data_IF_901529965937
#
_entry.id   IF_901529965937
#
_cell.length_a   1.000
_cell.length_b   1.000
_cell.length_c   1.000
_cell.angle_alpha   90.00
_cell.angle_beta   90.00
_cell.angle_gamma   90.00
#
_symmetry.space_group_name_H-M   'P 1'
#
loop_
_entity.id
_entity.type
_entity.pdbx_description
1 polymer ?
#
# COMPACT_ATOMS: atom_id res chain seq x y z
N UNK A 1 -20.36 10.82 -3.66
CA UNK A 1 -19.02 11.21 -3.40
C UNK A 1 -18.59 12.38 -3.92
N UNK A 2 -18.33 13.53 -3.68
CA UNK A 2 -17.73 14.39 -4.84
C UNK A 2 -16.30 14.23 -5.29
N UNK A 3 -15.71 14.98 -6.23
CA UNK A 3 -14.42 14.15 -6.94
C UNK A 3 -12.61 14.57 -5.72
N UNK A 4 -13.85 15.71 -5.29
CA UNK A 4 -12.99 16.50 -4.26
C UNK A 4 -12.25 16.08 -2.66
N UNK A 5 -12.68 14.85 -2.61
CA UNK A 5 -12.60 14.34 -1.07
C UNK A 5 -11.77 12.86 -1.21
N UNK A 6 -11.47 12.36 -2.55
CA UNK A 6 -10.60 10.99 -2.54
C UNK A 6 -9.20 11.68 -2.86
N UNK A 7 -8.26 10.34 -2.56
CA UNK A 7 -7.05 10.31 -2.98
C UNK A 7 -6.96 10.46 -4.00
N UNK A 8 -6.09 11.15 -4.69
CA UNK A 8 -5.18 10.67 -6.45
C UNK A 8 -3.82 10.53 -6.61
N UNK A 9 -3.26 9.61 -7.26
CA UNK A 9 -2.23 9.78 -7.78
C UNK A 9 -1.62 10.93 -8.52
N UNK A 10 -0.29 11.09 -8.88
CA UNK A 10 0.24 12.16 -9.50
C UNK A 10 0.17 12.06 -10.49
N UNK A 11 -0.39 10.86 -11.33
CA UNK A 11 -0.21 10.90 -12.49
C UNK A 11 -2.10 11.16 -13.16
N UNK A 12 -2.62 11.67 -11.98
CA UNK A 12 -4.25 12.12 -12.40
C UNK A 12 -5.41 10.75 -11.97
N UNK A 13 -5.09 9.88 -11.77
CA UNK A 13 -5.77 8.48 -11.53
C UNK A 13 -6.41 8.96 -10.10
N UNK A 14 -7.86 8.75 -9.73
CA UNK A 14 -8.52 9.30 -9.14
C UNK A 14 -8.50 7.49 -8.09
N UNK A 15 -8.21 7.27 -6.88
CA UNK A 15 -8.57 6.54 -5.82
C UNK A 15 -9.55 6.85 -4.84
N UNK A 16 -10.89 6.40 -4.93
CA UNK A 16 -11.38 6.36 -4.03
C UNK A 16 -11.98 5.11 -2.91
N UNK A 17 -11.23 3.99 -3.27
CA UNK A 17 -11.47 2.85 -1.91
C UNK A 17 -9.62 2.28 -2.03
N UNK A 18 -9.43 2.05 -0.83
CA UNK A 18 -8.24 1.54 -0.78
C UNK A 18 -8.03 -0.44 -1.61
N UNK A 19 -9.48 -0.72 -2.14
CA UNK A 19 -9.36 -1.55 -2.82
C UNK A 19 -8.85 -1.78 -4.00
N UNK A 20 -8.89 -0.14 -4.81
CA UNK A 20 -8.21 0.45 -5.96
C UNK A 20 -6.46 -0.04 -6.07
N UNK A 21 -6.15 -0.11 -4.99
CA UNK A 21 -4.46 -0.09 -5.24
C UNK A 21 -4.48 -1.50 -5.83
N UNK A 22 -3.55 -1.91 -6.59
CA UNK A 22 -2.77 -3.09 -6.85
C UNK A 22 -1.76 -3.08 -6.02
N UNK A 23 -1.39 -4.33 -5.06
CA UNK A 23 -0.46 -5.46 -4.51
C UNK A 23 0.44 -6.04 -5.30
N UNK A 24 1.48 -5.91 -5.13
CA UNK A 24 2.97 -6.39 -5.92
C UNK A 24 4.07 -7.04 -4.56
N UNK A 25 4.02 -8.67 -5.12
CA UNK A 25 4.90 -9.13 -3.92
C UNK A 25 5.96 -9.89 -4.63
N UNK A 26 6.96 -8.38 -5.25
CA UNK A 26 8.48 -9.21 -6.04
C UNK A 26 9.06 -10.22 -5.55
N UNK A 27 9.37 -10.56 -3.97
CA UNK A 27 10.57 -11.10 -3.42
C UNK A 27 10.72 -10.96 -1.82
N UNK A 28 9.87 -12.66 -1.36
CA UNK A 28 9.92 -12.49 0.23
C UNK A 28 10.95 -12.41 0.84
N UNK A 29 12.28 -12.26 0.48
CA UNK A 29 13.54 -11.71 1.01
C UNK A 29 13.98 -10.55 1.43
N UNK A 30 12.97 -9.62 0.61
CA UNK A 30 12.78 -8.36 1.19
C UNK A 30 11.65 -7.84 2.20
N UNK A 31 11.20 -8.85 2.63
CA UNK A 31 9.68 -8.44 3.37
C UNK A 31 8.85 -7.58 3.26
N UNK A 32 8.77 -7.19 2.02
CA UNK A 32 7.89 -5.94 1.06
C UNK A 32 6.63 -6.58 0.48
N UNK A 33 6.02 -5.26 0.34
CA UNK A 33 5.00 -5.72 -0.95
C UNK A 33 4.64 -4.18 -0.84
N UNK A 34 4.84 -3.79 -2.17
CA UNK A 34 4.80 -2.69 -2.78
C UNK A 34 3.10 -2.67 -3.08
N UNK A 35 2.54 -1.00 -2.86
CA UNK A 35 1.46 -0.42 -3.18
C UNK A 35 1.41 0.16 -4.24
N UNK A 36 0.65 -0.27 -5.71
CA UNK A 36 0.92 0.01 -6.31
C UNK A 36 -0.01 0.93 -7.20
N UNK A 37 0.06 1.81 -8.11
CA UNK A 37 -1.09 2.68 -8.40
C UNK A 37 -1.94 1.83 -9.50
N UNK A 38 -3.38 1.99 -9.41
CA UNK A 38 -4.62 1.43 -10.09
C UNK A 38 -3.88 1.66 -11.91
N UNK A 39 -3.75 2.43 -12.31
CA UNK A 39 -3.46 3.09 -13.72
C UNK A 39 -1.94 2.00 -13.86
N UNK A 40 -2.45 1.28 -14.61
CA UNK A 40 -1.02 0.27 -15.42
C UNK A 40 0.24 1.33 -16.05
N UNK A 41 -0.82 2.46 -16.89
CA UNK A 41 0.73 3.74 -17.25
C UNK A 41 1.17 4.47 -16.72
N UNK A 42 0.73 4.32 -15.22
CA UNK A 42 1.31 5.29 -13.80
C UNK A 42 2.94 5.28 -14.27
N UNK A 43 3.24 6.51 -14.50
CA UNK A 43 4.90 6.90 -14.22
C UNK A 43 5.61 6.36 -12.95
N UNK A 44 4.98 6.82 -12.30
CA UNK A 44 5.41 6.47 -10.55
C UNK A 44 5.52 5.07 -10.59
N UNK A 45 4.03 4.51 -10.86
CA UNK A 45 4.14 2.43 -10.58
C UNK A 45 3.97 2.52 -9.22
N UNK A 46 4.71 2.85 -8.29
CA UNK A 46 4.81 2.32 -6.69
C UNK A 46 4.31 3.38 -6.39
N UNK A 47 3.49 3.43 -5.07
CA UNK A 47 3.20 4.60 -4.06
C UNK A 47 3.22 5.00 -2.78
N UNK A 48 3.57 3.15 -2.51
CA UNK A 48 4.03 2.98 -1.04
C UNK A 48 4.26 1.43 -1.46
N UNK A 49 4.77 1.23 0.45
CA UNK A 49 5.09 0.13 0.45
C UNK A 49 4.39 -0.88 1.56
N UNK A 50 4.25 -1.98 2.23
CA UNK A 50 4.03 -2.27 3.64
C UNK A 50 5.68 -3.28 4.09
N UNK A 51 5.92 -3.58 5.15
CA UNK A 51 7.17 -4.05 5.60
C UNK A 51 6.42 -5.23 6.27
N UNK A 52 7.03 -6.59 6.46
CA UNK A 52 6.93 -7.34 7.51
C UNK A 52 7.87 -7.59 8.23
N UNK A 53 8.01 -8.46 9.28
CA UNK A 53 9.31 -9.64 9.57
C UNK A 53 8.53 -10.81 9.56
N UNK A 54 9.24 -12.17 9.79
CA UNK A 54 8.88 -13.13 9.72
C UNK A 54 9.22 -13.78 11.42
N UNK A 55 8.17 -13.93 12.34
CA UNK A 55 8.26 -14.50 13.58
C UNK A 55 7.46 -16.02 13.65
N UNK A 56 8.38 -16.80 13.88
CA UNK A 56 7.42 -18.46 14.47
C UNK A 56 7.28 -18.54 12.95
N UNK A 57 7.80 -18.46 12.34
CA UNK A 57 7.36 -18.74 10.81
C UNK A 57 5.92 -17.94 9.93
N UNK A 58 5.73 -17.17 10.80
CA UNK A 58 4.35 -16.61 10.42
C UNK A 58 4.90 -14.96 9.94
N UNK A 59 4.26 -13.89 9.23
CA UNK A 59 4.26 -13.16 8.44
C UNK A 59 4.21 -11.90 10.15
N UNK A 60 4.82 -10.96 10.19
CA UNK A 60 4.32 -9.88 11.25
C UNK A 60 4.50 -8.32 10.85
N UNK A 61 3.46 -7.57 9.97
CA UNK A 61 3.19 -6.29 10.50
C UNK A 61 4.39 -5.34 11.08
N UNK A 62 4.96 -4.69 10.37
CA UNK A 62 6.22 -3.56 10.85
C UNK A 62 5.92 -2.48 10.60
N UNK A 63 5.76 -2.05 9.31
CA UNK A 63 5.42 -0.33 8.96
C UNK A 63 4.92 -0.62 7.51
N UNK A 64 3.62 0.48 6.88
CA UNK A 64 3.81 0.79 5.92
C UNK A 64 3.30 2.22 5.53
N UNK A 65 4.45 2.86 4.62
CA UNK A 65 3.85 4.27 4.47
C UNK A 65 3.30 4.41 2.97
N UNK A 66 3.41 5.86 2.35
CA UNK A 66 3.05 6.27 0.89
C UNK A 66 3.90 6.71 0.39
N UNK A 67 4.73 6.59 -0.74
CA UNK A 67 6.23 7.63 -1.02
C UNK A 67 5.93 9.04 -1.26
N UNK A 68 6.79 9.64 -0.89
CA UNK A 68 7.03 11.26 -0.32
C UNK A 68 6.02 11.70 -2.17
N UNK A 69 6.09 11.98 -2.95
CA UNK A 69 5.69 12.11 -4.06
C UNK A 69 3.65 11.59 -4.08
N UNK A 70 3.42 10.86 -3.60
CA UNK A 70 1.94 10.86 -3.56
C UNK A 70 2.13 11.37 -2.11
N UNK A 71 2.31 11.55 -1.19
CA UNK A 71 1.54 12.12 0.20
C UNK A 71 1.99 13.74 -0.12
N UNK A 72 2.88 14.10 -0.53
CA UNK A 72 3.14 15.79 -1.10
C UNK A 72 2.08 16.63 -1.71
N UNK A 73 1.50 15.39 -3.32
CA UNK A 73 0.11 15.42 -3.79
C UNK A 73 -0.84 15.60 -3.27
N UNK A 74 -1.28 14.35 -2.15
CA UNK A 74 -2.53 15.10 -1.73
C UNK A 74 -2.72 15.57 -0.33
N UNK A 75 -1.41 16.08 -0.16
CA UNK A 75 -1.53 17.21 1.31
C UNK A 75 -1.58 18.24 0.33
N UNK A 76 -1.09 18.91 -0.59
CA UNK A 76 -1.34 20.29 -1.92
C UNK A 76 -3.35 20.34 -2.24
N UNK A 77 -3.52 19.15 -2.69
CA UNK A 77 -5.08 19.39 -2.81
C UNK A 77 -5.77 19.07 -1.92
N UNK A 78 -5.75 18.25 -0.57
CA UNK A 78 -6.67 18.21 0.12
C UNK A 78 -6.15 18.65 1.37
N UNK A 79 -5.18 19.53 1.74
CA UNK A 79 -4.99 19.97 2.84
C UNK A 79 -3.89 18.51 3.68
N UNK A 80 -3.19 18.69 4.61
CA UNK A 80 -2.05 17.89 5.49
C UNK A 80 -3.10 17.17 6.15
N UNK A 81 -3.84 17.43 6.96
CA UNK A 81 -4.66 16.68 7.97
C UNK A 81 -5.62 16.05 7.23
N UNK A 82 -6.43 16.22 6.61
CA UNK A 82 -7.42 15.60 5.82
C UNK A 82 -6.54 14.75 4.87
N UNK A 83 -5.60 14.66 3.94
CA UNK A 83 -4.78 13.78 3.55
C UNK A 83 -4.23 12.72 3.81
N UNK A 84 -3.73 13.06 5.19
CA UNK A 84 -3.03 12.31 6.04
C UNK A 84 -3.99 11.55 6.70
N UNK A 85 -5.05 12.04 7.29
CA UNK A 85 -6.34 10.88 7.63
C UNK A 85 -6.98 9.55 6.72
N UNK A 86 -7.12 10.22 5.66
CA UNK A 86 -7.61 9.53 4.74
C UNK A 86 -6.27 8.36 3.92
N UNK A 87 -4.91 9.06 3.69
CA UNK A 87 -3.67 7.70 3.72
C UNK A 87 -3.56 7.00 4.87
N UNK A 88 -3.76 7.20 5.95
CA UNK A 88 -3.78 5.91 7.04
C UNK A 88 -4.80 5.55 7.01
N UNK A 89 -6.37 6.11 7.04
CA UNK A 89 -7.21 4.99 6.90
C UNK A 89 -7.30 3.74 6.11
N UNK A 90 -6.49 4.28 4.56
CA UNK A 90 -6.35 3.54 3.49
C UNK A 90 -5.26 2.55 3.74
N UNK A 91 -4.40 2.89 4.34
CA UNK A 91 -3.31 1.88 4.67
C UNK A 91 -3.41 0.69 5.81
N UNK A 92 -4.58 1.48 6.62
CA UNK A 92 -5.34 -0.01 8.17
C UNK A 92 -6.01 -0.80 7.20
N UNK A 93 -6.95 -0.57 6.14
CA UNK A 93 -7.87 -1.32 5.72
C UNK A 93 -6.81 -2.10 4.65
N UNK A 94 -5.65 -1.39 3.64
CA UNK A 94 -4.93 -2.54 3.02
C UNK A 94 -4.19 -3.57 3.56
N UNK A 95 -3.58 -3.17 4.68
CA UNK A 95 -2.73 -3.90 5.79
C UNK A 95 -3.69 -5.11 6.61
N UNK A 96 -4.85 -4.78 6.97
CA UNK A 96 -5.93 -5.48 8.02
C UNK A 96 -6.62 -6.13 7.11
N UNK A 97 -7.21 -5.90 5.64
CA UNK A 97 -8.29 -6.70 4.74
C UNK A 97 -8.03 -6.83 3.77
N UNK A 98 -6.71 -6.55 3.03
CA UNK A 98 -6.65 -6.41 1.27
C UNK A 98 -5.31 -7.63 1.30
N UNK A 99 -4.17 -7.55 2.23
CA UNK A 99 -3.43 -8.29 2.17
C UNK A 99 -3.87 -9.91 2.90
N UNK A 100 -3.12 -10.52 1.66
CA UNK A 100 -2.95 -11.76 1.76
C UNK A 100 -2.06 -12.50 2.64
N UNK A 101 -2.13 -12.11 3.87
CA UNK A 101 -1.42 -12.99 5.54
C UNK A 101 -1.37 -14.13 5.29
N UNK A 102 -2.32 -14.97 4.88
CA UNK A 102 -2.62 -16.38 4.58
C UNK A 102 -1.80 -17.06 3.39
N UNK A 103 -1.71 -16.63 2.35
CA UNK A 103 -0.93 -16.61 1.02
C UNK A 103 0.65 -16.53 1.81
N UNK A 104 0.74 -15.38 2.11
CA UNK A 104 2.07 -14.94 2.58
C UNK A 104 2.69 -16.19 3.48
N UNK A 105 2.11 -16.27 4.51
CA UNK A 105 2.72 -17.66 5.27
C UNK A 105 2.99 -19.10 4.47
N UNK A 106 1.56 -19.18 3.87
CA UNK A 106 1.89 -20.38 2.71
C UNK A 106 3.10 -20.40 1.86
N UNK A 107 3.42 -19.50 1.31
CA UNK A 107 5.17 -19.34 0.38
C UNK A 107 5.97 -18.89 1.33
N UNK A 108 6.50 -18.81 2.77
CA UNK A 108 7.12 -18.70 3.77
C UNK A 108 7.73 -20.17 4.04
N UNK A 109 6.39 -20.71 4.53
CA UNK A 109 6.54 -22.57 4.60
C UNK A 109 7.25 -23.14 2.80
N UNK A 110 7.30 -22.70 2.18
CA UNK A 110 7.38 -23.62 1.00
C UNK A 110 8.74 -23.20 0.43
N UNK A 111 9.03 -21.69 1.02
CA UNK A 111 10.27 -21.48 0.44
C UNK A 111 11.89 -21.42 1.83
N UNK A 112 11.11 -22.15 2.08
CA UNK A 112 11.85 -22.86 3.88
C UNK A 112 12.35 -21.72 4.80
N UNK A 113 12.15 -20.10 4.53
CA UNK A 113 12.46 -18.61 4.49
C UNK A 113 12.12 -19.05 6.30
N UNK A 114 13.93 -18.63 7.22
CA UNK A 114 13.06 -18.76 8.53
C UNK A 114 13.43 -16.96 8.68
#
# INVERSE_FOLDING_TARGET
MSEEEALQCPCGRVINSPYDFKLLFLKMEMKEIDILCPNDSCYLRELGYIKFDIKDGKPVFKEAMFYPPFVTWNNSRLGSEKAMQLMKNHLQVIVTKIVDWKRIKENISKFGLK
#
